data_IF_041235844387
#
_entry.id   IF_041235844387
#
_cell.length_a   1.000
_cell.length_b   1.000
_cell.length_c   1.000
_cell.angle_alpha   90.00
_cell.angle_beta   90.00
_cell.angle_gamma   90.00
#
_symmetry.space_group_name_H-M   'P 1'
#
loop_
_entity.id
_entity.type
_entity.pdbx_description
1 polymer ?
#
# COMPACT_ATOMS: atom_id res chain seq x y z
N UNK A 1 -31.68 -13.33 -1.47
CA UNK A 1 -30.68 -13.62 -0.79
C UNK A 1 -30.13 -12.11 -0.56
N UNK A 2 -29.94 -11.34 0.38
CA UNK A 2 -29.66 -9.91 0.21
C UNK A 2 -27.76 -9.84 -0.14
N UNK A 3 -27.72 -9.57 -1.29
CA UNK A 3 -26.21 -9.00 -1.48
C UNK A 3 -25.50 -8.34 -0.19
N UNK A 4 -24.74 -9.19 0.04
CA UNK A 4 -23.51 -8.90 1.40
C UNK A 4 -22.41 -8.03 0.91
N UNK A 5 -22.88 -6.68 0.68
CA UNK A 5 -21.80 -5.78 0.58
C UNK A 5 -21.04 -5.68 1.11
N UNK A 6 -19.81 -5.98 1.56
CA UNK A 6 -18.26 -5.60 1.93
C UNK A 6 -17.73 -4.41 1.71
N UNK A 7 -18.62 -3.29 2.60
CA UNK A 7 -17.80 -2.21 2.56
C UNK A 7 -15.94 -2.13 3.30
N UNK A 8 -15.13 -1.90 2.32
CA UNK A 8 -13.71 -1.49 2.48
C UNK A 8 -13.53 0.33 3.36
N UNK A 9 -13.05 0.58 4.05
CA UNK A 9 -13.25 2.14 5.02
C UNK A 9 -11.80 1.94 5.42
N UNK A 10 -10.65 3.03 5.14
CA UNK A 10 -9.50 3.11 5.92
C UNK A 10 -9.78 4.17 7.08
N UNK A 11 -9.41 3.65 8.31
CA UNK A 11 -9.68 4.68 9.50
C UNK A 11 -8.32 5.67 9.39
N UNK A 12 -7.74 6.50 9.08
CA UNK A 12 -7.31 7.90 9.36
C UNK A 12 -7.09 7.69 11.09
N UNK A 13 -5.67 7.90 11.34
CA UNK A 13 -5.43 8.59 12.43
C UNK A 13 -5.34 9.86 12.76
N UNK A 14 -5.62 10.37 14.01
CA UNK A 14 -5.59 12.06 14.25
C UNK A 14 -4.18 12.59 13.25
N UNK A 15 -3.16 11.66 14.14
CA UNK A 15 -1.94 12.11 13.79
C UNK A 15 -0.89 11.59 12.26
N UNK A 16 -1.82 11.38 11.58
CA UNK A 16 -1.65 10.52 10.08
C UNK A 16 -0.17 11.35 9.34
N UNK A 17 -0.82 12.99 9.61
CA UNK A 17 0.03 13.86 8.98
C UNK A 17 1.55 14.35 9.58
N UNK A 18 1.45 13.97 11.00
CA UNK A 18 2.32 14.61 11.76
C UNK A 18 3.61 13.55 11.81
N UNK A 19 3.49 12.37 10.89
CA UNK A 19 4.87 11.42 10.84
C UNK A 19 6.03 11.96 10.30
N UNK A 20 7.70 11.49 10.26
CA UNK A 20 8.63 12.14 10.06
C UNK A 20 8.61 12.06 8.22
N UNK A 21 8.03 10.94 7.97
CA UNK A 21 8.31 10.16 6.53
C UNK A 21 7.18 11.58 6.25
N UNK A 22 5.72 12.05 6.13
CA UNK A 22 4.78 12.16 5.93
C UNK A 22 5.08 13.88 5.82
N UNK A 23 6.04 14.60 6.95
CA UNK A 23 6.91 16.08 6.59
C UNK A 23 7.64 15.87 5.71
N UNK A 24 8.70 15.07 5.52
CA UNK A 24 9.76 15.14 4.44
C UNK A 24 8.81 14.62 2.71
N UNK A 25 7.81 14.08 2.65
CA UNK A 25 7.06 13.43 1.64
C UNK A 25 6.61 15.29 1.24
N UNK A 26 5.54 15.83 2.12
CA UNK A 26 5.17 17.03 1.69
C UNK A 26 5.98 18.18 1.51
N UNK A 27 7.26 17.98 1.96
CA UNK A 27 8.23 18.62 1.62
C UNK A 27 8.56 19.08 0.54
N UNK A 28 8.63 18.01 -0.59
CA UNK A 28 8.70 17.83 -2.01
C UNK A 28 8.18 18.90 -2.75
N UNK A 29 8.65 18.99 -3.81
CA UNK A 29 7.94 19.73 -5.13
C UNK A 29 6.20 19.66 -5.54
N UNK A 30 6.27 18.14 -5.45
CA UNK A 30 4.90 17.65 -5.60
C UNK A 30 3.93 16.75 -4.46
N UNK A 31 5.06 17.25 -3.25
CA UNK A 31 4.10 17.10 -2.23
C UNK A 31 2.74 16.66 -1.58
N UNK A 32 1.94 17.65 -1.73
CA UNK A 32 0.78 17.36 -1.71
C UNK A 32 0.21 16.76 -2.62
N UNK A 33 0.57 16.22 -3.69
CA UNK A 33 0.05 15.67 -4.87
C UNK A 33 0.57 14.06 -4.44
N UNK A 34 1.81 13.80 -3.81
CA UNK A 34 1.93 12.43 -3.37
C UNK A 34 1.30 12.00 -2.22
N UNK A 35 1.06 13.15 -1.47
CA UNK A 35 -0.07 12.78 -0.49
C UNK A 35 -1.22 12.05 -0.88
N UNK A 36 -1.97 12.92 -1.86
CA UNK A 36 -2.89 12.03 -2.90
C UNK A 36 -2.87 10.71 -3.65
N UNK A 37 -1.54 10.67 -3.68
CA UNK A 37 -1.33 9.92 -4.29
C UNK A 37 -1.53 8.29 -3.06
N UNK A 38 -0.35 8.69 -2.03
CA UNK A 38 -0.07 7.97 -0.73
C UNK A 38 -1.71 7.15 -0.78
N UNK A 39 -2.81 8.09 -0.43
CA UNK A 39 -4.28 7.96 0.55
C UNK A 39 -4.91 7.09 -0.49
N UNK A 40 -4.89 7.12 -1.60
CA UNK A 40 -5.73 6.07 -2.94
C UNK A 40 -4.74 5.14 -3.09
N UNK A 41 -3.45 4.85 -2.80
CA UNK A 41 -2.74 3.53 -2.93
C UNK A 41 -3.28 2.95 -1.84
N UNK A 42 -3.55 3.68 -0.39
CA UNK A 42 -4.23 2.88 0.65
C UNK A 42 -5.06 2.26 0.54
N UNK A 43 -6.15 3.20 -0.08
CA UNK A 43 -7.70 2.73 -0.33
C UNK A 43 -7.76 1.66 -1.29
N UNK A 44 -7.18 1.73 -2.40
CA UNK A 44 -7.21 0.75 -3.49
C UNK A 44 -6.60 -1.09 -2.50
N UNK A 45 -5.36 -0.76 -1.75
CA UNK A 45 -5.26 -1.86 -1.49
C UNK A 45 -6.02 -2.65 -0.20
N UNK A 46 -6.72 -2.01 0.16
CA UNK A 46 -7.81 -2.20 0.93
C UNK A 46 -8.19 -4.30 0.82
N UNK A 47 -8.67 -3.89 -0.72
CA UNK A 47 -9.47 -5.02 -1.20
C UNK A 47 -8.25 -6.57 -1.20
N UNK A 48 -6.52 -6.26 -1.95
CA UNK A 48 -5.73 -7.06 -1.82
C UNK A 48 -4.70 -6.99 -0.38
N UNK A 49 -5.91 -7.26 0.66
CA UNK A 49 -4.88 -6.73 2.22
C UNK A 49 -3.34 -6.18 2.51
N UNK A 50 -3.71 -5.25 1.74
CA UNK A 50 -2.60 -4.21 1.39
C UNK A 50 -1.42 -4.42 0.59
N UNK A 51 -1.52 -5.24 -0.89
CA UNK A 51 -1.24 -5.57 -1.85
C UNK A 51 -1.98 -4.37 -3.00
N UNK A 52 -1.19 -3.91 -3.97
CA UNK A 52 -1.73 -3.19 -4.96
C UNK A 52 -1.61 -4.26 -6.23
N UNK A 53 -3.25 -5.11 -6.34
CA UNK A 53 -2.99 -5.67 -7.24
C UNK A 53 -4.79 -5.56 -8.06
N UNK A 54 -4.40 -5.76 -9.38
CA UNK A 54 -5.74 -5.95 -10.31
C UNK A 54 -6.43 -7.14 -9.77
N UNK A 55 -7.74 -7.06 -9.28
CA UNK A 55 -8.79 -8.16 -8.97
C UNK A 55 -7.75 -9.55 -7.93
N UNK A 56 -7.22 -8.83 -7.14
CA UNK A 56 -6.14 -9.66 -6.55
C UNK A 56 -5.82 -10.86 -7.26
N UNK A 57 -5.23 -10.41 -8.90
CA UNK A 57 -4.32 -11.65 -9.72
C UNK A 57 -3.03 -10.64 -10.05
N UNK A 58 -3.39 -9.90 -10.72
CA UNK A 58 -2.17 -9.15 -11.15
C UNK A 58 -1.21 -8.10 -10.68
N UNK A 59 -0.33 -7.61 -10.54
CA UNK A 59 0.65 -6.51 -9.86
C UNK A 59 -0.07 -5.48 -10.50
N UNK A 60 -0.17 -4.20 -9.86
CA UNK A 60 0.06 -2.89 -10.32
C UNK A 60 1.34 -2.68 -10.97
N UNK A 61 1.23 -2.16 -12.15
CA UNK A 61 2.82 -1.27 -12.51
C UNK A 61 2.22 0.00 -12.42
N UNK A 62 3.52 0.56 -12.46
CA UNK A 62 3.39 2.28 -12.08
C UNK A 62 2.46 2.75 -13.20
N UNK A 63 2.70 2.51 -14.78
CA UNK A 63 1.63 2.89 -15.65
C UNK A 63 0.61 2.51 -15.87
N UNK A 64 -0.07 1.56 -15.16
CA UNK A 64 -1.52 1.06 -14.61
C UNK A 64 -2.28 2.04 -13.30
N UNK A 65 -1.40 1.78 -12.34
CA UNK A 65 -1.05 2.97 -10.77
C UNK A 65 -1.78 4.24 -11.86
N UNK A 66 -0.94 4.78 -12.76
CA UNK A 66 -1.21 6.21 -13.10
C UNK A 66 -2.64 6.25 -13.56
N UNK A 67 -2.95 5.37 -14.60
CA UNK A 67 -4.33 5.48 -14.96
C UNK A 67 -5.46 5.27 -13.70
N UNK A 68 -5.54 4.49 -13.13
CA UNK A 68 -6.62 4.18 -11.86
C UNK A 68 -7.00 5.39 -10.72
N UNK A 69 -5.43 5.91 -10.54
CA UNK A 69 -5.53 6.82 -9.28
C UNK A 69 -5.75 8.44 -10.41
N UNK A 70 -5.44 8.17 -11.48
CA UNK A 70 -6.11 9.40 -12.01
C UNK A 70 -4.57 10.61 -12.27
N UNK A 71 -3.83 10.26 -12.59
CA UNK A 71 -2.58 10.98 -11.99
C UNK A 71 -1.43 11.09 -13.18
N UNK A 72 -0.63 12.12 -13.13
CA UNK A 72 0.47 11.53 -14.70
C UNK A 72 1.04 10.31 -14.59
N UNK A 73 1.59 9.80 -15.08
CA UNK A 73 2.57 8.61 -14.99
C UNK A 73 3.97 8.91 -14.82
N UNK A 74 4.37 10.11 -14.49
CA UNK A 74 5.98 10.53 -14.23
C UNK A 74 5.73 10.93 -12.80
N UNK A 75 4.79 11.01 -12.22
CA UNK A 75 4.46 11.85 -11.11
C UNK A 75 3.90 10.38 -10.02
N UNK A 76 3.11 9.65 -10.70
CA UNK A 76 3.34 8.36 -10.34
C UNK A 76 4.62 7.42 -9.64
N UNK A 77 5.41 6.94 -10.60
CA UNK A 77 6.51 7.01 -10.86
C UNK A 77 7.24 7.36 -9.72
N UNK A 78 7.61 8.60 -10.04
CA UNK A 78 8.20 9.28 -8.57
C UNK A 78 7.64 9.14 -7.36
N UNK A 79 6.26 9.41 -7.28
CA UNK A 79 5.61 9.27 -5.98
C UNK A 79 6.23 7.78 -5.79
N UNK A 80 6.15 6.38 -5.84
CA UNK A 80 6.49 5.30 -5.32
C UNK A 80 7.97 5.12 -5.33
N UNK A 81 8.72 5.44 -6.55
CA UNK A 81 10.71 6.00 -6.14
C UNK A 81 10.59 6.42 -4.28
N UNK A 82 9.93 7.69 -3.82
CA UNK A 82 9.66 8.16 -2.92
C UNK A 82 9.23 7.54 -1.65
N UNK A 83 8.15 6.39 -1.89
CA UNK A 83 7.22 6.26 -0.87
C UNK A 83 8.15 4.95 -0.38
N UNK A 84 8.64 4.28 -1.52
CA UNK A 84 9.97 3.13 -1.31
C UNK A 84 10.84 3.66 -0.28
N UNK A 85 11.43 4.97 -0.24
CA UNK A 85 12.55 5.10 0.26
C UNK A 85 12.48 5.64 1.65
N UNK A 86 10.65 6.19 1.84
CA UNK A 86 10.45 6.65 3.08
C UNK A 86 9.90 5.68 3.83
N UNK A 87 10.18 4.26 3.42
CA UNK A 87 9.60 3.02 3.61
C UNK A 87 7.80 3.02 4.01
N UNK A 88 7.00 3.57 3.33
CA UNK A 88 6.21 4.09 3.21
C UNK A 88 5.22 2.85 2.28
N UNK A 89 6.04 1.90 1.36
CA UNK A 89 6.07 1.19 0.79
C UNK A 89 6.85 -0.32 0.46
N UNK A 90 6.68 -0.98 0.11
CA UNK A 90 7.59 -2.13 -0.22
C UNK A 90 7.09 -2.79 -1.73
N UNK A 91 8.66 -3.09 -2.52
CA UNK A 91 8.17 -3.44 -3.75
C UNK A 91 8.71 -4.96 -3.60
N UNK A 92 7.38 -6.12 -4.15
CA UNK A 92 7.96 -7.42 -3.42
C UNK A 92 8.37 -7.99 -5.15
N UNK A 93 9.59 -8.93 -5.01
CA UNK A 93 9.98 -9.47 -5.91
C UNK A 93 9.18 -10.17 -7.01
N UNK A 94 7.72 -10.62 -6.45
CA UNK A 94 6.83 -11.00 -7.87
C UNK A 94 6.35 -9.89 -8.63
N UNK A 95 6.90 -8.19 -8.08
CA UNK A 95 6.36 -7.26 -8.71
C UNK A 95 5.18 -6.25 -8.06
N UNK A 96 4.54 -7.19 -7.25
CA UNK A 96 3.70 -6.72 -6.36
C UNK A 96 4.03 -5.39 -5.16
N UNK A 97 3.54 -4.27 -5.06
CA UNK A 97 3.54 -3.60 -4.01
C UNK A 97 2.89 -3.40 -3.05
N UNK A 98 3.19 -3.25 -1.64
CA UNK A 98 2.49 -3.71 -0.62
C UNK A 98 2.98 -2.14 0.26
N UNK A 99 1.32 -1.89 1.09
CA UNK A 99 1.49 -0.71 1.09
C UNK A 99 2.02 -0.68 3.07
N UNK A 100 3.48 -0.57 3.89
CA UNK A 100 3.13 -1.09 4.90
C UNK A 100 2.81 -0.79 6.25
N UNK A 101 2.21 0.43 6.29
CA UNK A 101 1.43 0.72 7.38
C UNK A 101 -0.28 0.55 7.40
N UNK A 102 -0.72 -0.47 6.24
CA UNK A 102 -1.99 -0.11 6.03
C UNK A 102 -2.54 -1.18 7.38
N UNK A 103 -2.59 -2.16 7.88
CA UNK A 103 -2.48 -2.42 8.93
C UNK A 103 -3.06 -1.72 10.53
N UNK A 104 -2.41 -0.42 10.23
CA UNK A 104 -3.14 0.63 11.23
C UNK A 104 -3.96 1.19 11.18
N UNK A 105 -4.08 1.20 9.55
CA UNK A 105 -5.38 1.86 8.87
C UNK A 105 -6.60 1.12 8.52
N UNK A 106 -6.62 -0.30 9.09
CA UNK A 106 -7.75 -1.26 8.95
C UNK A 106 -7.74 -1.40 10.46
N UNK A 107 -9.58 -1.65 10.95
CA UNK A 107 -9.56 -2.46 12.20
C UNK A 107 -9.95 -3.78 12.25
N UNK A 108 -8.89 -3.99 12.88
CA UNK A 108 -9.26 -5.49 13.65
C UNK A 108 -8.50 -5.70 15.22
N UNK A 109 -9.59 -6.42 15.81
CA UNK A 109 -9.51 -6.13 16.93
C UNK A 109 -8.59 -6.85 18.26
N UNK A 110 -6.96 -6.81 17.57
CA UNK A 110 -5.87 -7.35 17.81
C UNK A 110 -4.52 -5.79 17.68
N UNK A 111 -3.54 -6.07 18.87
CA UNK A 111 -2.95 -4.80 18.92
C UNK A 111 -2.09 -4.82 17.90
N UNK A 112 -1.53 -3.15 17.49
CA UNK A 112 -0.62 -3.43 16.40
C UNK A 112 0.59 -4.13 16.19
N UNK A 113 1.23 -4.33 17.47
CA UNK A 113 2.67 -5.46 16.99
C UNK A 113 2.12 -6.55 16.84
N UNK A 114 0.82 -7.06 17.20
CA UNK A 114 0.44 -8.37 16.46
C UNK A 114 0.01 -8.67 15.49
N UNK A 115 -0.54 -7.56 14.86
CA UNK A 115 -0.85 -6.85 13.14
C UNK A 115 0.58 -7.42 12.71
N UNK A 116 1.15 -6.50 12.89
CA UNK A 116 2.55 -6.19 11.73
C UNK A 116 3.30 -7.48 11.92
N UNK A 117 3.16 -8.35 13.08
CA UNK A 117 4.04 -9.90 13.24
C UNK A 117 3.34 -10.81 11.93
N UNK A 118 2.10 -10.95 12.57
CA UNK A 118 1.41 -12.04 11.90
C UNK A 118 1.17 -11.70 9.87
N UNK A 119 1.11 -10.49 9.87
CA UNK A 119 1.14 -10.06 8.66
C UNK A 119 2.65 -9.63 7.90
N UNK A 120 3.70 -9.56 8.57
CA UNK A 120 4.97 -10.10 8.28
C UNK A 120 5.34 -11.12 7.83
N UNK A 121 4.62 -12.20 8.97
CA UNK A 121 4.91 -13.62 8.72
C UNK A 121 4.52 -14.37 7.18
N UNK A 122 3.52 -13.53 7.23
CA UNK A 122 2.19 -13.69 5.71
C UNK A 122 3.21 -13.69 4.40
N UNK A 123 3.75 -12.50 4.28
CA UNK A 123 4.78 -12.04 3.55
C UNK A 123 5.85 -12.93 3.14
N UNK A 124 6.64 -12.93 4.46
CA UNK A 124 7.94 -13.83 4.32
C UNK A 124 7.55 -15.40 3.93
N UNK A 125 6.17 -15.62 4.50
CA UNK A 125 5.97 -17.00 3.72
C UNK A 125 5.42 -16.95 2.37
N UNK A 126 5.19 -16.04 1.66
CA UNK A 126 4.99 -15.87 0.20
C UNK A 126 6.14 -16.04 -0.69
N UNK A 127 6.80 -14.79 -0.14
CA UNK A 127 8.47 -14.95 -0.32
C UNK A 127 8.96 -16.23 -0.36
N UNK A 128 9.13 -16.87 0.60
CA UNK A 128 9.56 -18.59 0.66
C UNK A 128 8.40 -19.02 -0.39
N UNK A 129 7.45 -19.49 -0.75
CA UNK A 129 6.56 -20.15 -1.62
C UNK A 129 6.98 -19.60 -3.10
N UNK A 130 6.92 -18.29 -3.57
CA UNK A 130 7.76 -17.79 -4.59
C UNK A 130 9.06 -18.04 -5.08
N UNK A 131 10.21 -17.99 -4.13
CA UNK A 131 11.41 -18.62 -4.61
C UNK A 131 11.59 -20.41 -4.53
N UNK A 132 10.28 -20.82 -3.74
CA UNK A 132 10.39 -22.86 -4.06
C UNK A 132 9.99 -23.08 -5.49
N UNK A 133 9.09 -22.18 -6.06
CA UNK A 133 8.47 -22.32 -7.44
C UNK A 133 8.73 -22.27 -8.50
N UNK A 134 10.38 -21.63 -7.89
CA UNK A 134 10.96 -21.47 -9.33
C UNK A 134 11.96 -22.29 -9.89
N UNK A 135 11.96 -23.92 -9.12
CA UNK A 135 12.91 -24.68 -8.98
C UNK A 135 12.23 -25.77 -9.99
#
# INVERSE_FOLDING_TARGET
>A
MADNKKYYYLKLKENFFESEEMALLEGQENGMEYSLILLKMYLRSLKGEGKLMFRNLIPYTPETLARVLRHDERIVKEAIDIFEGLGLIEKLDGGAIFMTDIQNFIGESSTEADRKRAYRAKIEKEREMEAQGKG
#
